data_IF_074147427966
#
_entry.id   IF_074147427966
#
_cell.length_a   1.000
_cell.length_b   1.000
_cell.length_c   1.000
_cell.angle_alpha   90.00
_cell.angle_beta   90.00
_cell.angle_gamma   90.00
#
_symmetry.space_group_name_H-M   'P 1'
#
loop_
_entity.id
_entity.type
_entity.pdbx_description
1 polymer ?
#
# COMPACT_ATOMS: atom_id res chain seq x y z
N UNK A 1 9.41 -2.49 37.54
CA UNK A 1 7.62 -2.00 38.38
C UNK A 1 7.35 -2.67 36.24
N UNK A 2 6.29 -3.64 36.42
CA UNK A 2 5.73 -3.79 35.51
C UNK A 2 5.07 -3.20 34.37
N UNK A 3 5.06 -2.25 34.67
CA UNK A 3 4.14 -0.71 34.16
C UNK A 3 4.73 -0.60 32.92
N UNK A 4 6.27 -0.20 33.66
CA UNK A 4 6.87 0.61 32.74
C UNK A 4 7.88 -0.21 31.90
N UNK A 5 8.28 -1.42 32.24
CA UNK A 5 8.09 -2.23 31.36
C UNK A 5 7.84 -2.81 29.40
N UNK A 6 6.07 -3.00 30.45
CA UNK A 6 5.08 -2.65 29.71
C UNK A 6 4.99 -2.04 28.43
N UNK A 7 5.58 -0.40 29.12
CA UNK A 7 5.34 0.72 27.87
C UNK A 7 6.98 1.16 27.57
N UNK A 8 8.02 0.38 27.84
CA UNK A 8 9.44 0.26 27.00
C UNK A 8 9.10 -0.27 25.88
N UNK A 9 8.65 -1.76 26.36
CA UNK A 9 8.32 -2.89 25.22
C UNK A 9 7.65 -2.04 24.10
N UNK A 10 6.18 -1.25 24.14
CA UNK A 10 5.76 -0.99 22.95
C UNK A 10 6.40 0.18 22.66
N UNK A 11 7.44 1.22 23.29
CA UNK A 11 8.04 1.91 22.70
C UNK A 11 9.49 1.37 21.80
N UNK A 12 9.78 0.47 22.10
CA UNK A 12 10.68 -0.30 21.20
C UNK A 12 9.65 -1.19 19.76
N UNK A 13 8.71 -2.20 19.91
CA UNK A 13 7.53 -2.28 19.14
C UNK A 13 7.25 -1.07 17.99
N UNK A 14 7.13 -0.29 18.41
CA UNK A 14 6.74 1.31 17.52
C UNK A 14 8.22 1.39 16.54
N UNK A 15 9.71 1.70 17.27
CA UNK A 15 10.90 1.86 16.89
C UNK A 15 11.34 0.48 15.58
N UNK A 16 10.81 -0.26 15.78
CA UNK A 16 11.08 -1.67 15.30
C UNK A 16 9.96 -1.40 14.04
N UNK A 17 8.87 -1.08 13.86
CA UNK A 17 8.46 -1.42 13.11
C UNK A 17 8.20 0.25 11.97
N UNK A 18 8.43 1.12 12.51
CA UNK A 18 9.04 2.44 11.70
C UNK A 18 10.24 2.15 11.17
N UNK A 19 11.60 1.79 11.59
CA UNK A 19 12.73 1.63 11.00
C UNK A 19 12.33 0.48 9.62
N UNK A 20 11.35 -0.14 10.11
CA UNK A 20 10.99 -1.09 9.25
C UNK A 20 10.55 -0.61 7.75
N UNK A 21 9.43 0.05 8.22
CA UNK A 21 8.72 1.09 6.61
C UNK A 21 10.16 1.61 5.99
N UNK A 22 10.97 2.45 6.84
CA UNK A 22 11.59 3.39 6.19
C UNK A 22 12.74 2.31 5.37
N UNK A 23 13.04 1.31 5.70
CA UNK A 23 14.06 0.32 5.12
C UNK A 23 13.59 -0.48 3.64
N UNK A 24 12.07 -0.64 3.70
CA UNK A 24 11.14 -0.88 2.89
C UNK A 24 10.71 -0.14 1.63
N UNK A 25 10.66 1.18 1.95
CA UNK A 25 10.66 2.58 1.27
C UNK A 25 12.18 2.56 0.46
N UNK A 26 13.40 2.60 0.97
CA UNK A 26 14.52 2.35 0.48
C UNK A 26 14.93 0.78 -0.44
N UNK A 27 14.26 -0.02 0.24
CA UNK A 27 14.24 -1.00 -0.55
C UNK A 27 13.73 -0.86 -2.23
N UNK A 28 12.21 -0.34 -1.55
CA UNK A 28 11.54 -0.55 -3.01
C UNK A 28 12.08 0.30 -4.19
N UNK A 29 12.46 1.53 -3.45
CA UNK A 29 12.92 2.53 -4.85
C UNK A 29 13.88 2.61 -4.94
N UNK A 30 14.73 1.89 -4.23
CA UNK A 30 16.24 1.75 -5.03
C UNK A 30 15.83 0.51 -6.35
N UNK A 31 15.08 -0.33 -6.10
CA UNK A 31 14.99 -1.82 -6.57
C UNK A 31 14.33 -1.24 -8.33
N UNK A 32 13.39 -0.21 -8.16
CA UNK A 32 12.65 0.80 -8.86
C UNK A 32 13.55 1.33 -9.79
N UNK A 33 14.63 1.80 -9.63
CA UNK A 33 15.33 2.75 -10.27
C UNK A 33 16.41 1.94 -10.79
N UNK A 34 17.21 0.68 -10.39
CA UNK A 34 17.66 -0.10 -11.24
C UNK A 34 16.69 -0.50 -11.74
N UNK A 35 15.57 -1.00 -12.19
CA UNK A 35 14.71 -1.81 -13.28
C UNK A 35 14.62 -0.42 -14.19
N UNK A 36 14.70 0.63 -13.90
CA UNK A 36 15.00 1.91 -14.88
C UNK A 36 16.13 2.09 -15.38
N UNK A 37 17.11 1.33 -14.81
CA UNK A 37 18.74 1.39 -15.31
C UNK A 37 19.06 2.99 -15.12
N UNK A 38 18.96 3.37 -13.64
CA UNK A 38 18.59 4.61 -12.97
C UNK A 38 19.01 5.79 -13.71
N UNK A 39 17.81 5.44 -15.20
CA UNK A 39 17.94 6.78 -16.29
C UNK A 39 16.91 7.86 -15.55
N UNK A 40 16.05 7.69 -14.26
CA UNK A 40 14.75 8.32 -13.71
C UNK A 40 15.45 7.97 -12.06
N UNK A 41 15.08 9.37 -11.46
CA UNK A 41 15.17 9.17 -9.83
C UNK A 41 14.18 9.22 -9.44
N UNK A 42 13.75 9.21 -8.00
CA UNK A 42 12.33 9.76 -6.71
C UNK A 42 13.17 10.90 -6.61
N UNK A 43 12.12 11.61 -6.63
CA UNK A 43 12.14 12.84 -5.98
C UNK A 43 11.44 12.80 -5.21
N UNK A 44 11.82 13.10 -3.65
CA UNK A 44 11.78 13.02 -2.67
C UNK A 44 11.23 14.54 -1.90
N UNK A 45 9.75 14.36 -0.63
CA UNK A 45 9.15 15.55 -0.48
C UNK A 45 9.03 14.99 1.09
N UNK A 46 9.22 15.60 2.36
CA UNK A 46 8.88 15.37 3.57
C UNK A 46 7.46 16.33 3.65
N UNK A 47 6.82 15.72 4.53
CA UNK A 47 5.39 16.44 4.96
C UNK A 47 5.64 16.35 6.78
N UNK A 48 4.97 17.45 7.19
CA UNK A 48 4.47 17.18 8.40
C UNK A 48 3.41 17.16 8.88
N UNK A 49 2.15 16.55 9.45
CA UNK A 49 0.87 16.11 9.71
C UNK A 49 0.08 17.56 10.26
N UNK A 50 0.81 18.59 10.89
CA UNK A 50 0.39 19.83 11.43
C UNK A 50 1.38 20.66 11.62
N UNK A 51 1.59 21.92 11.07
CA UNK A 51 2.85 23.01 11.12
C UNK A 51 2.95 23.38 12.39
N UNK A 52 2.09 23.80 13.59
CA UNK A 52 1.93 24.28 14.57
C UNK A 52 2.11 23.48 15.71
N UNK A 53 2.45 22.02 15.53
CA UNK A 53 2.52 21.12 16.88
C UNK A 53 2.67 20.05 16.17
N UNK A 54 3.63 19.01 16.83
CA UNK A 54 4.38 17.93 16.44
C UNK A 54 3.89 16.33 16.19
N UNK A 55 2.82 16.28 15.26
CA UNK A 55 1.92 15.30 15.43
C UNK A 55 2.60 14.45 14.53
N UNK A 56 4.00 14.55 13.91
CA UNK A 56 4.36 13.28 13.32
C UNK A 56 4.80 13.96 11.68
N UNK A 57 5.22 13.02 11.04
CA UNK A 57 4.74 13.58 9.32
C UNK A 57 5.08 12.42 8.78
N UNK A 58 5.65 12.93 7.67
CA UNK A 58 6.28 11.26 6.76
C UNK A 58 7.19 12.41 5.43
N UNK A 59 7.40 11.30 4.89
CA UNK A 59 7.93 11.31 3.22
C UNK A 59 7.78 10.76 2.14
N UNK A 60 7.12 11.66 0.96
CA UNK A 60 7.05 10.56 -0.03
C UNK A 60 7.37 10.72 -1.14
N UNK A 61 7.96 9.58 -1.72
CA UNK A 61 9.08 9.37 -3.06
C UNK A 61 8.15 9.36 -4.35
N UNK A 62 8.12 10.43 -5.41
CA UNK A 62 7.42 10.33 -6.75
C UNK A 62 8.70 9.86 -7.82
N UNK A 63 8.26 8.85 -8.34
CA UNK A 63 8.99 8.56 -10.00
C UNK A 63 8.44 8.98 -11.39
N UNK A 64 8.63 10.34 -12.30
CA UNK A 64 7.43 10.08 -12.99
C UNK A 64 8.25 10.31 -14.72
N UNK A 65 7.71 9.82 -15.79
CA UNK A 65 8.31 9.97 -16.94
C UNK A 65 9.24 8.73 -17.01
N UNK A 66 9.74 7.56 -16.56
CA UNK A 66 10.02 6.57 -16.40
C UNK A 66 10.14 5.77 -18.23
N UNK A 67 11.26 5.33 -17.94
CA UNK A 67 11.08 4.40 -19.00
C UNK A 67 10.21 3.21 -19.11
N UNK A 68 10.23 2.57 -17.77
CA UNK A 68 8.86 1.51 -17.92
C UNK A 68 7.49 1.88 -16.34
N UNK A 69 7.87 2.73 -16.41
CA UNK A 69 7.16 3.32 -14.97
C UNK A 69 6.78 4.77 -15.57
N UNK A 70 5.69 4.78 -15.52
CA UNK A 70 4.76 5.94 -16.40
C UNK A 70 4.77 7.21 -14.86
N UNK A 71 4.15 6.66 -13.61
CA UNK A 71 3.98 7.34 -12.24
C UNK A 71 4.55 5.99 -11.18
N UNK A 72 5.65 6.22 -10.07
CA UNK A 72 5.57 5.46 -8.97
C UNK A 72 5.20 6.26 -7.78
N UNK A 73 4.60 6.48 -6.92
CA UNK A 73 4.76 6.67 -5.57
C UNK A 73 4.95 6.29 -4.06
N UNK A 74 5.88 6.16 -3.54
CA UNK A 74 6.07 5.25 -2.34
C UNK A 74 6.10 6.40 -1.21
N UNK A 75 5.53 6.34 -0.29
CA UNK A 75 4.98 7.26 1.14
C UNK A 75 4.88 6.10 2.02
N UNK A 76 5.99 6.87 3.19
CA UNK A 76 6.47 6.46 4.46
C UNK A 76 5.57 7.63 5.63
N UNK A 77 4.94 7.15 6.46
CA UNK A 77 4.55 7.81 7.67
C UNK A 77 4.38 7.71 8.66
N UNK A 78 4.62 8.29 9.80
CA UNK A 78 4.91 8.22 11.43
C UNK A 78 4.03 9.23 12.02
N UNK A 79 2.67 9.18 12.37
CA UNK A 79 1.82 9.98 12.84
C UNK A 79 1.39 9.68 14.19
N UNK A 80 1.28 10.49 15.00
CA UNK A 80 0.79 10.82 16.53
C UNK A 80 -0.04 11.62 16.92
N UNK A 81 -1.04 11.61 17.93
CA UNK A 81 -1.82 12.45 18.21
C UNK A 81 -3.20 12.08 19.14
N UNK A 82 -3.99 12.72 18.74
CA UNK A 82 -5.71 11.98 19.21
C UNK A 82 -6.71 11.98 17.97
N UNK A 83 -7.13 11.11 18.55
CA UNK A 83 -8.66 10.84 17.62
C UNK A 83 -9.67 11.91 17.96
N UNK A 84 -10.59 12.72 17.15
CA UNK A 84 -11.75 13.22 17.39
C UNK A 84 -12.73 12.95 18.02
N UNK A 85 -13.28 12.91 18.25
CA UNK A 85 -14.82 12.63 19.28
C UNK A 85 -15.51 11.65 18.50
N UNK A 86 -15.93 11.93 17.19
CA UNK A 86 -16.61 11.06 16.00
C UNK A 86 -15.45 10.07 15.74
N UNK A 87 -14.02 10.24 15.44
CA UNK A 87 -13.37 9.20 15.33
C UNK A 87 -13.38 7.75 16.41
N UNK A 88 -12.85 8.28 17.64
CA UNK A 88 -13.18 7.44 18.49
C UNK A 88 -14.47 6.55 18.80
N UNK A 89 -15.44 6.26 18.06
CA UNK A 89 -16.55 5.98 18.10
C UNK A 89 -16.13 4.12 17.45
N UNK A 90 -15.27 4.71 16.23
CA UNK A 90 -15.11 3.37 15.02
C UNK A 90 -13.46 2.59 15.69
N UNK A 91 -12.49 3.37 16.23
CA UNK A 91 -11.54 2.80 16.41
C UNK A 91 -11.21 1.83 17.64
N UNK A 92 -10.60 0.74 17.36
CA UNK A 92 -10.66 0.19 18.58
C UNK A 92 -9.62 0.69 19.86
N UNK A 93 -9.94 0.66 20.81
CA UNK A 93 -8.91 1.31 22.34
C UNK A 93 -9.34 3.12 22.42
N UNK A 94 -9.64 3.35 20.72
CA UNK A 94 -9.72 5.00 21.26
C UNK A 94 -10.75 5.81 22.31
N UNK A 95 -11.78 5.08 22.37
CA UNK A 95 -12.99 5.18 23.26
C UNK A 95 -12.09 4.81 24.78
N UNK A 96 -11.03 4.29 24.76
CA UNK A 96 -10.36 4.22 26.40
C UNK A 96 -9.58 5.24 26.56
N UNK A 97 -8.49 5.50 25.26
CA UNK A 97 -7.57 6.62 25.71
C UNK A 97 -7.64 7.22 24.17
N UNK A 98 -7.47 8.82 23.87
CA UNK A 98 -7.71 9.04 22.54
C UNK A 98 -6.32 9.49 22.30
N UNK A 99 -5.67 9.09 22.75
CA UNK A 99 -4.27 8.92 22.15
C UNK A 99 -3.78 7.54 20.97
N UNK A 100 -3.10 8.31 19.98
CA UNK A 100 -2.78 7.11 18.88
C UNK A 100 -1.09 7.01 18.35
N UNK A 101 -0.86 6.44 17.97
CA UNK A 101 0.53 6.06 16.91
C UNK A 101 0.17 5.45 15.52
N UNK A 102 0.83 6.11 14.42
CA UNK A 102 0.52 4.86 13.52
C UNK A 102 1.66 5.06 12.63
N UNK A 103 1.91 4.13 11.97
CA UNK A 103 3.07 3.94 11.13
C UNK A 103 2.69 3.06 9.71
N UNK A 104 3.41 3.71 8.54
CA UNK A 104 3.00 3.03 7.28
C UNK A 104 3.83 3.02 6.46
N UNK A 105 3.41 2.17 5.02
CA UNK A 105 4.19 2.65 3.91
C UNK A 105 2.92 2.32 3.06
N UNK A 106 2.94 3.20 1.50
CA UNK A 106 1.71 2.77 0.69
C UNK A 106 2.97 3.38 -0.52
N UNK A 107 2.19 1.81 -1.60
CA UNK A 107 2.95 2.07 -3.14
C UNK A 107 2.33 1.78 -3.68
N UNK A 108 2.41 2.73 -4.83
CA UNK A 108 1.23 2.61 -6.22
C UNK A 108 1.96 2.70 -7.31
N UNK A 109 2.44 1.45 -8.35
CA UNK A 109 2.59 1.91 -9.25
C UNK A 109 1.86 2.04 -10.54
N UNK A 110 2.08 3.01 -11.51
CA UNK A 110 1.81 2.98 -12.74
C UNK A 110 2.64 2.80 -14.24
N UNK A 111 1.97 1.63 -15.10
CA UNK A 111 3.25 1.32 -15.94
C UNK A 111 3.10 1.96 -17.28
N UNK A 112 3.84 2.79 -17.91
CA UNK A 112 3.96 2.81 -19.34
C UNK A 112 3.53 1.83 -20.14
N UNK A 113 3.94 0.45 -20.38
CA UNK A 113 3.73 -0.49 -21.22
C UNK A 113 2.54 -0.85 -20.50
N UNK A 114 1.01 -1.21 -21.08
CA UNK A 114 -0.24 -1.69 -20.96
C UNK A 114 0.09 -3.22 -20.75
N UNK A 115 1.13 -3.72 -20.59
CA UNK A 115 1.23 -5.73 -20.65
C UNK A 115 1.54 -5.54 -18.86
N UNK A 116 1.73 -4.30 -18.70
CA UNK A 116 2.81 -4.26 -17.09
C UNK A 116 1.39 -3.56 -16.03
N UNK A 117 0.86 -4.86 -15.42
CA UNK A 117 0.08 -4.42 -14.45
C UNK A 117 0.34 -2.83 -13.68
N UNK A 118 -1.17 -2.28 -13.45
CA UNK A 118 -0.72 -1.25 -11.91
C UNK A 118 -0.77 -2.20 -10.73
N UNK A 119 -0.15 -1.64 -9.79
CA UNK A 119 0.33 -2.35 -8.62
C UNK A 119 0.52 -1.63 -7.47
N UNK A 120 -0.43 -1.82 -6.18
CA UNK A 120 -0.63 -1.17 -5.14
C UNK A 120 -0.41 -1.85 -3.94
N UNK A 121 0.35 -1.61 -3.16
CA UNK A 121 1.17 -2.40 -1.59
C UNK A 121 0.63 -0.92 -0.40
N UNK A 122 0.26 -1.81 0.72
CA UNK A 122 0.32 -1.13 1.58
C UNK A 122 0.67 -1.89 3.11
N UNK A 123 1.49 -1.50 3.97
CA UNK A 123 1.07 -2.34 5.29
C UNK A 123 1.39 -1.22 6.56
N UNK A 124 0.82 -1.10 7.38
CA UNK A 124 0.54 -0.21 8.52
C UNK A 124 0.51 -0.79 9.74
N UNK A 125 1.06 -0.18 11.11
CA UNK A 125 0.97 -0.80 12.23
C UNK A 125 0.22 0.72 13.14
N UNK A 126 -1.11 0.47 13.96
CA UNK A 126 -1.68 1.56 14.92
C UNK A 126 -1.26 1.24 16.00
N UNK A 127 -1.10 1.90 16.89
CA UNK A 127 -1.04 1.76 18.72
C UNK A 127 -1.89 3.12 19.35
N UNK A 128 -3.40 2.41 19.84
CA UNK A 128 -3.91 2.55 20.83
C UNK A 128 -3.81 2.44 22.25
N UNK A 129 -4.70 2.03 23.09
CA UNK A 129 -5.14 1.21 23.93
C UNK A 129 -4.62 -0.10 23.77
N UNK A 130 -4.91 -0.71 22.30
CA UNK A 130 -4.24 -2.01 21.38
C UNK A 130 -3.25 -1.72 20.59
N UNK A 131 -2.72 -2.69 20.29
CA UNK A 131 -2.27 -2.67 18.77
C UNK A 131 -2.54 -3.41 17.78
N UNK A 132 -2.13 -3.12 16.16
CA UNK A 132 -2.86 -4.12 15.06
C UNK A 132 -1.73 -3.82 14.08
N UNK A 133 -1.67 -4.81 13.17
CA UNK A 133 -1.11 -4.40 11.94
C UNK A 133 -2.40 -4.88 11.32
N UNK A 134 -2.45 -4.05 10.01
CA UNK A 134 -3.40 -3.98 8.30
C UNK A 134 -2.17 -3.65 7.35
N UNK A 135 -2.92 -4.11 6.54
CA UNK A 135 -2.46 -4.05 5.19
C UNK A 135 -2.86 -5.07 3.91
N UNK A 136 -2.33 -5.01 2.70
CA UNK A 136 -2.06 -5.94 1.70
C UNK A 136 -1.56 -5.06 0.50
N UNK A 137 -1.75 -6.35 -0.92
CA UNK A 137 -1.54 -5.58 -2.18
C UNK A 137 -1.92 -6.30 -2.85
N UNK A 138 -2.36 -5.93 -4.05
CA UNK A 138 -3.35 -5.81 -5.60
C UNK A 138 -2.67 -5.29 -6.92
N UNK A 139 -3.27 -6.52 -7.61
CA UNK A 139 -2.69 -5.96 -9.24
C UNK A 139 -3.78 -6.00 -9.97
N UNK A 140 -3.28 -4.79 -10.92
CA UNK A 140 -4.79 -4.30 -11.78
C UNK A 140 -4.23 -4.48 -12.91
N UNK A 141 -4.35 -5.47 -13.93
CA UNK A 141 -4.24 -5.80 -15.41
C UNK A 141 -4.93 -4.55 -16.17
N UNK A 142 -4.83 -4.17 -17.51
CA UNK A 142 -5.34 -3.64 -17.87
C UNK A 142 -5.89 -5.09 -19.22
N UNK A 143 -4.81 -5.74 -19.66
CA UNK A 143 -4.78 -6.97 -20.83
C UNK A 143 -4.61 -8.09 -19.81
N UNK A 144 -5.59 -8.76 -19.79
CA UNK A 144 -6.08 -10.30 -19.03
C UNK A 144 -4.57 -11.04 -19.81
N UNK A 145 -4.32 -12.27 -18.18
CA UNK A 145 -3.39 -12.90 -18.38
C UNK A 145 -3.04 -14.26 -17.62
N UNK A 146 -4.27 -14.92 -17.73
CA UNK A 146 -4.33 -15.79 -16.89
C UNK A 146 -3.09 -16.82 -15.88
N UNK A 147 -2.17 -17.03 -17.06
CA UNK A 147 -1.12 -17.53 -16.40
C UNK A 147 -0.27 -16.85 -15.52
N UNK A 148 -0.31 -15.18 -15.52
CA UNK A 148 0.37 -14.61 -14.42
C UNK A 148 -0.39 -13.84 -13.31
N UNK A 149 -2.15 -14.08 -13.40
CA UNK A 149 -2.73 -13.95 -12.76
C UNK A 149 -2.57 -15.40 -11.89
N UNK A 150 -2.58 -16.72 -11.83
CA UNK A 150 -2.40 -18.07 -11.58
C UNK A 150 -0.98 -17.91 -10.55
N UNK A 151 0.05 -17.56 -11.72
CA UNK A 151 1.39 -17.48 -10.84
C UNK A 151 1.56 -16.72 -9.76
N UNK A 152 0.60 -15.40 -9.88
CA UNK A 152 0.98 -14.17 -8.96
C UNK A 152 0.36 -14.15 -7.62
N UNK A 153 -0.73 -15.60 -7.60
CA UNK A 153 -1.61 -15.83 -6.23
C UNK A 153 -1.52 -17.05 -5.63
N UNK A 154 -0.26 -17.78 -6.88
CA UNK A 154 0.46 -18.86 -5.81
C UNK A 154 1.51 -18.17 -5.06
N UNK A 155 2.54 -17.42 -5.43
CA UNK A 155 3.42 -16.52 -4.58
C UNK A 155 3.18 -16.04 -3.51
N UNK A 156 1.71 -15.71 -3.83
CA UNK A 156 0.53 -14.77 -1.97
C UNK A 156 0.08 -16.02 -1.76
N UNK A 157 0.03 -17.29 -1.56
CA UNK A 157 -0.10 -18.64 -1.70
C UNK A 157 0.90 -18.93 -0.54
N UNK A 158 2.12 -19.11 -1.10
CA UNK A 158 3.82 -19.59 -0.77
C UNK A 158 3.63 -18.79 0.37
N UNK A 159 3.79 -18.03 0.47
CA UNK A 159 4.31 -16.63 1.19
C UNK A 159 2.84 -16.19 2.92
N UNK A 160 1.62 -16.39 2.37
CA UNK A 160 0.61 -16.49 3.40
C UNK A 160 0.62 -17.90 4.44
N UNK A 161 1.22 -19.07 3.99
CA UNK A 161 1.00 -20.63 4.08
C UNK A 161 2.39 -20.76 5.66
N UNK A 162 3.31 -20.11 5.20
CA UNK A 162 4.91 -19.43 6.10
C UNK A 162 3.91 -19.39 7.30
N UNK A 163 3.24 -18.78 7.58
CA UNK A 163 2.64 -18.00 8.74
C UNK A 163 1.50 -18.71 9.27
N UNK A 164 0.72 -19.11 8.16
CA UNK A 164 -0.78 -19.68 8.62
C UNK A 164 -1.43 -20.17 7.00
N UNK A 165 -1.52 -21.54 7.20
CA UNK A 165 -2.22 -22.28 6.18
C UNK A 165 -3.50 -21.44 5.89
N UNK A 166 -4.56 -20.90 6.97
CA UNK A 166 -5.71 -20.31 6.52
C UNK A 166 -5.60 -18.59 5.91
N UNK A 167 -4.23 -18.27 6.01
CA UNK A 167 -4.40 -16.80 5.74
C UNK A 167 -4.62 -16.46 4.58
N UNK A 168 -3.62 -17.20 3.58
CA UNK A 168 -4.42 -16.59 2.18
C UNK A 168 -5.82 -17.03 1.76
N UNK A 169 -6.72 -17.73 2.26
CA UNK A 169 -8.25 -18.07 1.65
C UNK A 169 -8.69 -16.46 2.36
N UNK A 170 -9.23 -16.47 3.74
CA UNK A 170 -9.25 -15.49 4.43
C UNK A 170 -8.80 -14.22 4.11
N UNK A 171 -7.59 -13.87 3.75
CA UNK A 171 -7.43 -12.46 3.06
C UNK A 171 -7.43 -11.78 1.85
N UNK A 172 -7.27 -13.24 1.24
CA UNK A 172 -7.88 -13.31 -0.56
C UNK A 172 -9.38 -12.56 -0.68
N UNK A 173 -9.90 -13.67 0.36
CA UNK A 173 -11.60 -12.93 0.27
C UNK A 173 -12.05 -11.45 0.69
N UNK A 174 -10.96 -11.14 1.31
CA UNK A 174 -11.28 -9.71 2.18
C UNK A 174 -11.03 -8.88 0.81
N UNK A 175 -9.21 -9.49 0.49
CA UNK A 175 -9.36 -7.87 -1.09
C UNK A 175 -9.97 -8.41 -2.02
N UNK A 176 -11.05 -9.29 -2.04
CA UNK A 176 -11.72 -9.71 -3.58
C UNK A 176 -13.02 -8.61 -3.11
N UNK A 177 -13.28 -8.83 -2.14
CA UNK A 177 -14.58 -8.01 -1.46
C UNK A 177 -14.62 -6.51 -1.30
N UNK A 178 -12.99 -5.91 -0.72
CA UNK A 178 -12.75 -4.57 -0.41
C UNK A 178 -12.25 -3.98 -1.59
N UNK A 179 -11.75 -4.20 -3.25
CA UNK A 179 -11.81 -3.96 -4.19
C UNK A 179 -12.67 -4.18 -5.38
N UNK A 180 -13.80 -3.89 -5.27
CA UNK A 180 -14.84 -4.00 -5.55
C UNK A 180 -15.74 -2.28 -5.98
N UNK A 181 -15.69 -2.45 -7.09
CA UNK A 181 -16.80 -1.02 -7.84
C UNK A 181 -17.99 -1.81 -7.84
N UNK A 182 -18.95 -1.21 -6.86
CA UNK A 182 -20.45 -1.31 -7.07
C UNK A 182 -21.06 -0.51 -8.00
N UNK A 183 -20.77 0.19 -8.26
CA UNK A 183 -21.36 1.41 -9.44
C UNK A 183 -21.13 0.90 -10.69
N UNK A 184 -20.27 0.18 -10.77
CA UNK A 184 -19.43 -0.79 -12.25
C UNK A 184 -19.97 -2.31 -12.44
N UNK A 185 -20.44 -2.83 -11.30
CA UNK A 185 -20.53 -4.52 -10.93
C UNK A 185 -19.19 -5.38 -11.47
N UNK A 186 -17.85 -4.16 -10.94
CA UNK A 186 -16.67 -5.17 -11.30
C UNK A 186 -15.72 -5.31 -10.45
N UNK A 187 -14.76 -6.07 -10.68
CA UNK A 187 -13.37 -5.82 -9.58
C UNK A 187 -12.64 -4.93 -10.09
N UNK A 188 -11.56 -4.19 -9.21
CA UNK A 188 -10.45 -3.18 -9.87
C UNK A 188 -9.56 -3.66 -10.53
N UNK A 189 -9.16 -5.33 -9.77
CA UNK A 189 -8.14 -5.95 -10.64
C UNK A 189 -8.19 -7.81 -10.20
N UNK A 190 -7.15 -8.08 -10.48
CA UNK A 190 -7.13 -9.97 -10.22
C UNK A 190 -7.17 -9.97 -8.53
N UNK A 191 -7.32 -8.72 -8.04
CA UNK A 191 -7.17 -8.82 -6.70
C UNK A 191 -5.52 -9.23 -6.14
N UNK A 192 -5.64 -9.90 -4.73
CA UNK A 192 -4.40 -10.19 -4.17
C UNK A 192 -4.92 -10.98 -2.64
N UNK A 193 -3.94 -10.05 -2.02
CA UNK A 193 -4.51 -10.09 -0.19
C UNK A 193 -4.60 -8.67 0.51
N UNK A 194 -5.70 -8.63 1.16
CA UNK A 194 -6.00 -7.63 1.89
C UNK A 194 -6.19 -8.01 3.53
N UNK A 195 -5.78 -7.59 4.78
CA UNK A 195 -5.89 -7.82 6.04
C UNK A 195 -5.77 -6.89 7.00
N UNK A 196 -6.28 -6.62 7.96
CA UNK A 196 -6.74 -5.43 9.14
C UNK A 196 -6.98 -6.19 10.70
N UNK A 197 -6.75 -5.52 11.38
CA UNK A 197 -6.78 -5.75 12.94
C UNK A 197 -5.99 -6.93 12.94
N UNK A 198 -4.76 -7.33 12.64
CA UNK A 198 -4.09 -8.49 12.89
C UNK A 198 -3.27 -8.23 13.74
N UNK A 199 -3.68 -8.71 15.72
CA UNK A 199 -3.35 -8.43 16.93
C UNK A 199 -2.70 -9.69 17.95
N UNK A 200 -2.85 -11.06 17.02
CA UNK A 200 -2.66 -12.51 18.01
C UNK A 200 -1.40 -12.46 18.70
N UNK A 201 -0.14 -11.61 18.39
CA UNK A 201 0.98 -11.66 18.27
C UNK A 201 2.04 -10.85 18.14
N UNK A 202 2.41 -10.00 18.03
CA UNK A 202 2.65 -8.63 17.87
C UNK A 202 4.41 -9.07 16.91
N UNK A 203 4.82 -10.33 17.50
CA UNK A 203 6.08 -10.65 16.36
C UNK A 203 5.70 -11.31 15.11
N UNK A 204 4.99 -12.48 15.78
CA UNK A 204 4.54 -13.23 14.66
C UNK A 204 3.95 -12.12 13.16
N UNK A 205 3.10 -11.34 13.87
CA UNK A 205 2.43 -10.34 13.17
C UNK A 205 3.50 -9.51 12.55
N UNK A 206 4.21 -8.68 12.71
CA UNK A 206 4.74 -8.06 12.45
C UNK A 206 6.25 -9.03 11.46
N UNK A 207 6.67 -10.22 11.32
CA UNK A 207 7.27 -10.94 10.60
C UNK A 207 6.37 -11.49 9.60
N UNK A 208 5.48 -11.55 9.22
CA UNK A 208 3.89 -11.42 8.53
C UNK A 208 4.18 -10.40 7.72
N UNK A 209 3.88 -8.98 8.37
CA UNK A 209 3.80 -7.75 7.30
C UNK A 209 5.25 -7.50 7.05
N UNK A 210 6.15 -7.96 7.33
CA UNK A 210 7.48 -8.28 6.74
C UNK A 210 7.90 -9.14 5.35
N UNK A 211 7.54 -9.92 5.46
CA UNK A 211 6.81 -11.30 4.20
C UNK A 211 6.67 -10.42 3.05
N UNK A 212 4.66 -9.87 3.20
CA UNK A 212 4.41 -9.08 2.76
C UNK A 212 5.23 -8.26 1.69
N UNK A 213 6.00 -7.44 2.44
CA UNK A 213 6.28 -6.35 2.15
C UNK A 213 8.05 -7.03 1.09
N UNK A 214 8.68 -7.84 1.49
CA UNK A 214 9.31 -8.53 0.65
C UNK A 214 8.93 -9.33 -0.47
N UNK A 215 7.56 -9.85 -0.24
CA UNK A 215 6.79 -10.47 -1.34
C UNK A 215 6.72 -9.97 -2.38
N UNK A 216 5.61 -8.48 -2.31
CA UNK A 216 5.89 -7.57 -3.10
C UNK A 216 6.80 -7.28 -3.86
N UNK A 217 8.15 -6.57 -3.26
CA UNK A 217 9.14 -6.44 -4.50
C UNK A 217 9.63 -7.52 -5.17
N UNK A 218 9.78 -8.89 -4.50
CA UNK A 218 9.51 -10.11 -5.91
C UNK A 218 8.93 -10.09 -6.76
N UNK A 219 7.75 -9.98 -6.46
CA UNK A 219 6.48 -10.05 -7.75
C UNK A 219 6.80 -8.67 -8.60
N UNK A 220 6.62 -7.63 -7.79
CA UNK A 220 6.69 -6.35 -8.87
C UNK A 220 8.04 -6.51 -9.87
N UNK A 221 9.72 -6.73 -9.52
CA UNK A 221 10.38 -6.88 -10.00
C UNK A 221 10.05 -8.24 -11.44
N UNK A 222 9.38 -9.13 -10.73
CA UNK A 222 9.45 -10.67 -11.59
C UNK A 222 8.43 -10.05 -13.13
N UNK A 223 7.35 -9.44 -12.73
CA UNK A 223 6.37 -9.37 -13.51
C UNK A 223 7.02 -8.16 -14.52
N UNK A 224 7.72 -6.69 -14.19
CA UNK A 224 8.60 -6.37 -15.00
C UNK A 224 9.34 -6.57 -15.93
N UNK A 225 10.59 -7.57 -15.02
CA UNK A 225 11.44 -8.15 -16.53
C UNK A 225 10.83 -8.94 -16.98
N UNK A 226 9.78 -9.94 -16.97
CA UNK A 226 9.33 -10.36 -17.94
C UNK A 226 8.44 -9.83 -19.53
N UNK A 227 7.72 -8.35 -18.67
CA UNK A 227 6.91 -7.73 -19.46
C UNK A 227 7.69 -6.45 -20.57
N UNK A 228 8.68 -6.13 -19.75
CA UNK A 228 9.35 -4.75 -19.89
C UNK A 228 9.84 -4.31 -21.82
N UNK A 229 10.26 -5.63 -22.05
CA UNK A 229 10.14 -5.38 -23.92
C UNK A 229 9.29 -5.76 -24.64
N UNK A 230 7.71 -6.06 -24.11
CA UNK A 230 6.54 -6.41 -24.99
C UNK A 230 6.50 -5.17 -25.93
N UNK A 231 6.20 -4.88 -27.08
CA UNK A 231 5.56 -4.05 -27.57
C UNK A 231 4.24 -4.69 -27.86
N UNK A 232 3.45 -2.80 -27.68
CA UNK A 232 2.31 -2.61 -27.82
C UNK A 232 1.40 -2.11 -28.64
N UNK A 233 0.46 -2.00 -28.88
CA UNK A 233 -0.52 -1.45 -29.53
C UNK A 233 -1.06 -0.03 -29.46
N UNK A 234 -1.63 0.95 -30.01
CA UNK A 234 -2.42 1.95 -29.53
C UNK A 234 -3.63 2.05 -29.08
N UNK A 235 -4.21 0.86 -29.20
CA UNK A 235 -5.56 0.51 -28.42
C UNK A 235 -5.01 -0.61 -27.59
N UNK A 236 -4.35 -1.40 -27.26
CA UNK A 236 -3.69 -1.85 -25.48
C UNK A 236 -3.50 -0.84 -24.95
N UNK A 237 -2.59 0.88 -25.26
CA UNK A 237 -2.60 1.64 -24.31
C UNK A 237 -3.83 2.28 -24.37
N UNK A 238 -5.04 2.75 -25.22
CA UNK A 238 -6.24 3.37 -24.54
C UNK A 238 -7.60 2.74 -24.12
N UNK A 239 -7.13 1.55 -23.61
CA UNK A 239 -7.71 0.30 -23.36
C UNK A 239 -6.84 0.31 -21.33
N UNK A 240 -5.57 0.65 -21.43
CA UNK A 240 -4.86 0.91 -20.06
C UNK A 240 -5.60 1.97 -19.56
N UNK A 241 -5.69 3.16 -20.62
CA UNK A 241 -6.55 4.86 -20.02
C UNK A 241 -8.04 4.37 -19.54
N UNK A 242 -8.44 3.53 -19.78
CA UNK A 242 -10.03 3.12 -19.47
C UNK A 242 -9.88 2.58 -18.01
N UNK A 243 -9.17 1.53 -18.30
CA UNK A 243 -8.84 0.91 -17.07
C UNK A 243 -8.15 1.86 -15.67
N UNK A 244 -7.39 2.89 -15.93
CA UNK A 244 -6.78 3.86 -15.00
C UNK A 244 -8.15 4.68 -14.84
N UNK A 245 -9.16 5.22 -15.60
CA UNK A 245 -10.18 5.67 -15.05
C UNK A 245 -10.61 4.78 -13.73
N UNK A 246 -10.98 3.65 -14.08
CA UNK A 246 -11.67 2.65 -13.04
C UNK A 246 -10.73 2.59 -11.68
N UNK A 247 -9.19 2.67 -11.97
CA UNK A 247 -8.87 3.06 -11.12
C UNK A 247 -8.95 3.81 -10.09
N UNK A 248 -9.20 5.21 -10.64
CA UNK A 248 -8.89 6.81 -9.90
C UNK A 248 -10.49 6.60 -9.35
N UNK A 249 -11.61 5.79 -10.04
CA UNK A 249 -13.02 5.94 -9.29
C UNK A 249 -13.08 5.39 -7.75
N UNK A 250 -12.02 4.06 -7.75
CA UNK A 250 -12.25 3.06 -6.73
C UNK A 250 -11.63 4.33 -5.80
N UNK A 251 -9.77 4.98 -5.72
CA UNK A 251 -9.42 5.79 -5.21
C UNK A 251 -10.09 6.77 -4.25
N UNK A 252 -10.98 7.15 -5.19
CA UNK A 252 -11.43 8.58 -4.70
C UNK A 252 -12.84 8.60 -4.07
N UNK A 253 -13.86 7.01 -4.23
CA UNK A 253 -14.96 7.02 -4.19
C UNK A 253 -15.00 6.02 -2.82
N UNK A 254 -14.17 5.24 -2.85
CA UNK A 254 -14.32 4.16 -2.18
C UNK A 254 -13.58 3.66 -1.28
N UNK A 255 -12.12 4.00 -1.29
CA UNK A 255 -10.83 3.73 -0.69
C UNK A 255 -10.81 4.43 0.76
N UNK A 256 -10.85 3.50 1.77
CA UNK A 256 -10.92 4.16 3.00
C UNK A 256 -9.37 4.63 3.27
N UNK A 257 -8.55 4.81 2.80
CA UNK A 257 -6.92 5.11 2.73
C UNK A 257 -6.84 6.41 2.40
N UNK A 258 -7.22 6.96 1.62
CA UNK A 258 -7.46 8.37 0.64
C UNK A 258 -8.26 8.99 1.30
N UNK A 259 -9.84 8.64 1.81
CA UNK A 259 -11.13 9.31 2.57
C UNK A 259 -10.39 9.90 3.43
N UNK A 260 -10.17 8.89 4.44
CA UNK A 260 -9.54 9.23 6.10
C UNK A 260 -8.35 9.86 5.43
N UNK A 261 -7.28 9.87 5.11
CA UNK A 261 -6.09 10.73 4.51
C UNK A 261 -6.44 12.14 4.21
N UNK A 262 -7.70 12.59 3.15
CA UNK A 262 -8.04 13.83 2.61
C UNK A 262 -8.95 14.24 4.06
N UNK A 263 -9.71 13.91 4.65
CA UNK A 263 -10.93 14.18 5.91
C UNK A 263 -9.88 14.63 6.96
N UNK A 264 -8.88 14.02 7.35
CA UNK A 264 -7.81 14.55 8.40
C UNK A 264 -6.78 15.51 8.25
N UNK A 265 -6.67 16.06 7.20
CA UNK A 265 -5.53 17.23 6.71
C UNK A 265 -4.56 16.84 6.29
N UNK A 266 -4.49 15.02 6.41
CA UNK A 266 -3.20 15.03 5.55
C UNK A 266 -2.62 15.57 4.15
N UNK A 267 -1.12 15.30 3.87
CA UNK A 267 -0.92 16.06 2.64
C UNK A 267 -1.33 15.19 1.32
N UNK A 268 -1.86 15.88 0.83
CA UNK A 268 -2.81 16.21 -0.34
C UNK A 268 -1.91 15.46 -1.76
N UNK A 269 -0.91 16.09 -2.13
CA UNK A 269 0.05 15.49 -3.42
C UNK A 269 0.80 13.58 -2.60
N UNK A 270 0.89 13.70 -1.12
CA UNK A 270 1.07 11.99 -0.72
C UNK A 270 -0.28 11.19 -1.08
N UNK A 271 -0.86 11.93 -0.74
CA UNK A 271 -2.34 11.00 -0.75
C UNK A 271 -2.45 10.93 -2.26
N UNK A 272 -2.92 12.11 -3.00
CA UNK A 272 -3.29 11.68 -4.48
C UNK A 272 -2.03 10.91 -5.35
N UNK A 273 -0.82 10.65 -4.83
CA UNK A 273 0.29 10.32 -5.17
C UNK A 273 -0.05 8.76 -6.44
N UNK A 274 -1.44 8.02 -5.36
CA UNK A 274 -1.96 6.87 -5.78
C UNK A 274 -2.64 6.54 -7.17
N UNK A 275 -3.05 7.97 -7.85
CA UNK A 275 -3.89 8.67 -9.29
C UNK A 275 -3.04 8.11 -10.34
N UNK A 276 -3.41 7.71 -10.88
CA UNK A 276 -3.16 6.84 -12.25
C UNK A 276 -2.19 9.08 -13.15
N UNK A 277 -1.48 9.05 -13.66
CA UNK A 277 -1.13 10.15 -14.08
C UNK A 277 -1.99 10.43 -15.63
N UNK A 278 -2.57 9.38 -15.96
CA UNK A 278 -3.83 9.81 -17.50
C UNK A 278 -4.90 8.60 -17.34
N UNK A 279 -5.99 8.93 -17.16
CA UNK A 279 -7.34 8.68 -17.31
C UNK A 279 -8.41 8.65 -18.11
N UNK A 280 -9.09 7.90 -18.86
CA UNK A 280 -10.11 8.30 -19.69
C UNK A 280 -11.42 7.86 -19.28
N UNK A 281 -12.30 8.05 -19.74
CA UNK A 281 -13.62 7.50 -19.55
C UNK A 281 -14.49 7.60 -20.70
N UNK A 282 -15.36 6.90 -20.84
CA UNK A 282 -16.25 6.10 -22.32
C UNK A 282 -17.60 6.48 -21.50
#
# INVERSE_FOLDING_TARGET
DKINLLIMYKEIQKKLTRNWFKILQDVICNEIENLENNSTKFVSKTWNRNSLKDEGGGEYRILKNGKFFEKVGVNFSEVYGKFSKEMKKNIPGAKINSNFWASGISVVMHMKNPHMPAMHFNTRCIFTTFSWFGGGMDVTPCIKDEKEKKWFHNELKKMCVKHNKNYYKKYKKWCDQYFYLPHRGEKRGIGGIFFDYKKNNWEKDFAFVRDVGLTFKSIFRTIILKKMKKKWTTAEKELQYIKSGRYAEFNLIYDRGTKFGLQTGGNVEGILMSLPPTAKWK
#
